data_IF_371727019429
#
_entry.id   IF_371727019429
#
_cell.length_a   1.000
_cell.length_b   1.000
_cell.length_c   1.000
_cell.angle_alpha   90.00
_cell.angle_beta   90.00
_cell.angle_gamma   90.00
#
_symmetry.space_group_name_H-M   'P 1'
#
loop_
_entity.id
_entity.type
_entity.pdbx_description
1 polymer ?
#
# COMPACT_ATOMS: atom_id res chain seq x y z
N UNK A 1 9.48 2.21 -5.26
CA UNK A 1 8.26 2.45 -4.94
C UNK A 1 7.03 1.56 -5.84
N UNK A 2 8.10 1.03 -7.03
CA UNK A 2 7.29 0.77 -8.42
C UNK A 2 7.27 -1.11 -8.49
N UNK A 3 8.24 -1.75 -7.30
CA UNK A 3 8.25 -3.07 -6.77
C UNK A 3 7.60 -3.58 -6.46
N UNK A 4 5.91 -2.87 -5.48
CA UNK A 4 4.82 -4.02 -5.17
C UNK A 4 4.22 -3.56 -6.54
N UNK A 5 4.26 -2.97 -7.35
CA UNK A 5 3.12 -3.35 -8.63
C UNK A 5 3.42 -4.21 -9.65
N UNK A 6 5.31 -3.89 -9.87
CA UNK A 6 6.05 -4.95 -10.36
C UNK A 6 6.42 -6.67 -9.81
N UNK A 7 5.88 -6.61 -8.95
CA UNK A 7 5.95 -7.94 -8.00
C UNK A 7 4.66 -8.69 -8.04
N UNK A 8 3.25 -8.10 -8.32
CA UNK A 8 2.16 -8.63 -8.53
C UNK A 8 1.69 -8.81 -10.07
N UNK A 9 2.13 -7.75 -11.06
CA UNK A 9 2.10 -7.91 -12.18
C UNK A 9 2.94 -8.99 -12.76
N UNK A 10 4.36 -9.14 -12.54
CA UNK A 10 5.31 -10.21 -12.86
C UNK A 10 4.48 -11.64 -12.11
N UNK A 11 3.43 -11.62 -11.41
CA UNK A 11 3.53 -12.90 -10.05
C UNK A 11 1.99 -13.46 -11.89
N UNK A 12 0.99 -12.11 -11.80
CA UNK A 12 -0.49 -11.92 -12.91
C UNK A 12 0.46 -12.53 -14.17
N UNK A 13 1.53 -11.84 -15.18
CA UNK A 13 1.59 -12.78 -15.98
C UNK A 13 2.45 -14.13 -16.31
N UNK A 14 3.30 -14.60 -14.90
CA UNK A 14 3.72 -16.26 -14.47
C UNK A 14 2.29 -16.86 -14.65
N UNK A 15 1.32 -16.29 -13.84
CA UNK A 15 0.06 -17.50 -14.02
C UNK A 15 -0.37 -17.22 -15.22
N UNK A 16 -0.71 -16.61 -16.66
CA UNK A 16 -0.79 -16.43 -17.59
C UNK A 16 -0.23 -17.32 -18.68
N UNK A 17 1.05 -17.45 -18.09
CA UNK A 17 2.07 -18.20 -19.10
C UNK A 17 2.47 -17.04 -19.89
N UNK A 18 2.25 -16.20 -20.13
CA UNK A 18 2.90 -14.65 -20.88
C UNK A 18 4.09 -14.48 -21.61
N UNK A 19 4.54 -14.63 -22.57
CA UNK A 19 5.70 -14.01 -23.07
C UNK A 19 5.59 -12.90 -24.72
N UNK A 20 6.67 -12.56 -24.03
CA UNK A 20 6.98 -11.64 -25.44
C UNK A 20 5.69 -10.73 -25.71
N UNK A 21 5.02 -11.14 -27.09
CA UNK A 21 4.28 -10.42 -27.41
C UNK A 21 2.85 -10.36 -26.94
N UNK A 22 2.69 -11.76 -26.23
CA UNK A 22 1.28 -11.78 -25.15
C UNK A 22 1.49 -10.94 -23.93
N UNK A 23 2.49 -10.79 -23.64
CA UNK A 23 2.36 -9.34 -22.24
C UNK A 23 1.90 -8.31 -22.70
N UNK A 24 2.26 -7.77 -23.84
CA UNK A 24 1.46 -6.29 -24.31
C UNK A 24 0.33 -6.65 -24.11
N UNK A 25 -0.76 -7.61 -24.60
CA UNK A 25 -1.48 -7.91 -25.29
C UNK A 25 -2.61 -8.26 -23.85
N UNK A 26 -1.69 -8.58 -22.88
CA UNK A 26 -2.40 -8.98 -21.38
C UNK A 26 -2.53 -7.36 -20.81
N UNK A 27 -2.11 -6.66 -20.83
CA UNK A 27 -1.61 -5.16 -20.57
C UNK A 27 -2.67 -4.19 -21.29
N UNK A 28 -3.06 -4.60 -22.33
CA UNK A 28 -3.90 -3.86 -23.08
C UNK A 28 -5.52 -4.25 -22.66
N UNK A 29 -5.86 -5.54 -22.41
CA UNK A 29 -6.56 -6.26 -21.46
C UNK A 29 -7.30 -5.88 -20.25
N UNK A 30 -5.86 -5.61 -19.32
CA UNK A 30 -6.12 -4.98 -18.08
C UNK A 30 -6.12 -3.96 -17.90
N UNK A 31 -5.36 -2.94 -18.45
CA UNK A 31 -6.02 -1.43 -19.29
C UNK A 31 -7.37 -1.24 -19.29
N UNK A 32 -7.77 -2.53 -20.04
CA UNK A 32 -9.35 -1.92 -20.65
C UNK A 32 -10.62 -2.35 -19.80
N UNK A 33 -10.03 -3.22 -18.48
CA UNK A 33 -10.96 -3.67 -17.91
C UNK A 33 -10.19 -3.71 -16.12
N UNK A 34 -9.95 -2.68 -15.57
CA UNK A 34 -9.26 -2.31 -14.62
C UNK A 34 -10.32 -2.45 -13.25
N UNK A 35 -11.71 -2.74 -13.53
CA UNK A 35 -12.73 -2.70 -12.66
C UNK A 35 -12.44 -4.33 -11.84
N UNK A 36 -11.57 -5.22 -12.91
CA UNK A 36 -11.31 -6.79 -13.07
C UNK A 36 -10.60 -6.91 -12.09
N UNK A 37 -9.45 -6.01 -11.80
CA UNK A 37 -8.00 -6.33 -11.53
C UNK A 37 -7.65 -5.82 -10.63
N UNK A 38 -6.40 -6.57 -9.45
CA UNK A 38 -6.15 -5.44 -8.67
C UNK A 38 -5.58 -4.49 -9.04
N UNK A 39 -5.34 -3.87 -8.55
CA UNK A 39 -4.61 -1.83 -8.86
C UNK A 39 -2.97 -2.15 -8.91
N UNK A 40 -2.27 -3.01 -8.66
CA UNK A 40 -0.90 -3.45 -8.66
C UNK A 40 -0.92 -3.84 -9.50
N UNK A 41 -1.37 -4.92 -10.62
CA UNK A 41 -1.65 -5.28 -11.76
C UNK A 41 -1.83 -4.67 -12.61
N UNK A 42 -2.84 -3.37 -12.66
CA UNK A 42 -3.06 -2.20 -13.14
C UNK A 42 -2.20 -1.01 -13.45
N UNK A 43 -1.56 -0.94 -12.71
CA UNK A 43 0.02 -0.12 -12.19
C UNK A 43 0.67 -0.90 -13.22
N UNK A 44 0.96 -1.96 -13.15
CA UNK A 44 2.18 -2.56 -14.04
C UNK A 44 1.85 -2.97 -15.41
N UNK A 45 0.58 -3.08 -15.87
CA UNK A 45 0.13 -2.53 -16.91
C UNK A 45 0.32 -1.48 -17.68
N UNK A 46 -0.46 -0.32 -16.93
CA UNK A 46 -0.06 0.47 -17.37
C UNK A 46 1.43 0.98 -17.81
N UNK A 47 2.50 0.68 -16.73
CA UNK A 47 4.12 0.65 -17.03
C UNK A 47 4.28 0.33 -17.95
N UNK A 48 3.44 -0.67 -18.45
CA UNK A 48 4.18 -1.78 -20.00
C UNK A 48 3.52 -1.04 -21.39
N UNK A 49 2.67 0.42 -21.03
CA UNK A 49 2.21 0.30 -22.79
C UNK A 49 2.41 2.26 -22.25
N UNK A 50 2.60 2.16 -23.97
CA UNK A 50 2.97 3.65 -24.92
C UNK A 50 1.55 3.91 -24.79
N UNK A 51 1.51 5.62 -24.51
CA UNK A 51 0.63 6.26 -24.96
C UNK A 51 0.32 6.91 -26.29
N UNK A 52 -0.48 6.54 -27.10
CA UNK A 52 -0.38 6.67 -28.76
C UNK A 52 -0.28 8.43 -28.91
N UNK A 53 -1.06 9.26 -27.63
CA UNK A 53 -1.11 10.33 -27.98
C UNK A 53 0.49 11.09 -27.86
N UNK A 54 0.72 10.56 -27.07
CA UNK A 54 2.29 11.22 -26.58
C UNK A 54 3.25 10.86 -26.29
N UNK A 55 3.62 9.51 -26.52
CA UNK A 55 4.38 8.23 -26.45
C UNK A 55 5.27 8.01 -25.57
N UNK A 56 4.90 8.68 -24.69
CA UNK A 56 5.27 8.40 -22.94
C UNK A 56 4.68 7.20 -22.59
N UNK A 57 4.88 6.86 -20.90
CA UNK A 57 4.02 5.33 -20.42
C UNK A 57 2.80 6.15 -20.09
N UNK A 58 2.02 5.28 -20.75
CA UNK A 58 0.58 5.33 -20.51
C UNK A 58 0.34 5.93 -18.75
N UNK A 59 -0.66 7.07 -18.88
CA UNK A 59 -0.94 7.26 -17.50
C UNK A 59 0.40 8.34 -17.01
N UNK A 60 0.73 8.65 -17.78
CA UNK A 60 2.10 9.29 -16.93
C UNK A 60 3.00 10.44 -17.91
N UNK A 61 2.54 10.31 -19.07
CA UNK A 61 2.75 11.39 -19.82
C UNK A 61 2.05 12.98 -19.54
N UNK A 62 2.26 13.92 -20.03
CA UNK A 62 1.92 15.19 -19.94
C UNK A 62 0.86 16.02 -19.23
N UNK A 63 0.27 17.03 -18.87
CA UNK A 63 -0.99 17.39 -18.12
C UNK A 63 -1.57 17.77 -19.48
N UNK A 64 -2.91 17.16 -19.57
CA UNK A 64 -3.78 17.86 -20.68
C UNK A 64 -3.73 16.61 -22.11
N UNK A 65 -2.71 15.41 -21.60
CA UNK A 65 -2.82 14.81 -22.41
C UNK A 65 -4.15 13.71 -22.37
N UNK A 66 -5.04 13.38 -23.31
CA UNK A 66 -6.25 12.67 -23.27
C UNK A 66 -5.90 11.50 -22.71
N UNK A 67 -4.92 10.46 -23.74
CA UNK A 67 -4.70 9.39 -23.43
C UNK A 67 -4.02 8.95 -21.74
N UNK A 68 -3.43 9.91 -21.33
CA UNK A 68 -2.96 9.65 -19.65
C UNK A 68 -4.07 10.32 -18.96
N UNK A 69 -4.62 11.10 -19.31
CA UNK A 69 -5.81 11.62 -18.54
C UNK A 69 -6.87 10.78 -18.61
N UNK A 70 -7.54 10.32 -19.36
CA UNK A 70 -8.21 9.05 -19.50
C UNK A 70 -8.32 7.88 -18.57
N UNK A 71 -6.22 7.13 -18.81
CA UNK A 71 -6.02 5.87 -18.27
C UNK A 71 -5.98 6.27 -16.51
N UNK A 72 -5.73 7.65 -16.64
CA UNK A 72 -5.19 7.97 -15.04
C UNK A 72 -6.75 8.04 -14.35
N UNK A 73 -7.90 8.25 -14.98
CA UNK A 73 -8.87 8.61 -14.59
C UNK A 73 -9.86 7.15 -14.23
N UNK A 74 -9.83 6.01 -15.00
CA UNK A 74 -10.39 4.57 -14.90
C UNK A 74 -9.07 4.05 -14.60
N UNK A 75 -7.84 3.67 -14.09
CA UNK A 75 -7.34 3.32 -13.11
C UNK A 75 -8.10 3.17 -11.38
N UNK A 76 -8.53 4.30 -11.31
CA UNK A 76 -9.84 4.09 -9.93
C UNK A 76 -10.87 2.93 -9.81
N UNK A 77 -10.87 2.90 -10.92
CA UNK A 77 -12.24 1.42 -10.67
C UNK A 77 -11.22 0.34 -10.25
N UNK A 78 -10.33 0.09 -10.45
CA UNK A 78 -9.81 -1.02 -9.58
C UNK A 78 -9.57 -1.35 -7.99
N UNK A 79 -9.54 -2.56 -8.53
CA UNK A 79 -9.83 -3.65 -6.87
C UNK A 79 -8.37 -2.75 -5.95
N UNK A 80 -8.95 -2.81 -4.90
CA UNK A 80 -7.87 -2.24 -4.20
C UNK A 80 -7.93 -3.27 -2.75
N UNK A 81 -7.35 -4.51 -2.69
CA UNK A 81 -7.19 -5.21 -1.89
C UNK A 81 -6.23 -5.58 -1.19
N UNK A 82 -6.62 -5.06 0.33
CA UNK A 82 -5.88 -4.83 1.44
C UNK A 82 -4.85 -6.08 1.85
N UNK A 83 -3.54 -5.80 1.47
CA UNK A 83 -2.50 -6.87 1.87
C UNK A 83 -3.07 -7.88 3.33
N UNK A 84 -2.59 -8.55 3.95
CA UNK A 84 -2.69 -9.44 5.21
C UNK A 84 -1.33 -8.22 6.06
N UNK A 85 -2.23 -8.01 7.13
CA UNK A 85 -1.25 -7.48 8.59
C UNK A 85 -1.58 -5.97 8.66
N UNK A 86 -2.20 -5.71 7.43
CA UNK A 86 -2.64 -3.88 7.48
C UNK A 86 -3.66 -3.48 7.67
N UNK A 87 -4.00 -1.95 8.53
CA UNK A 87 -5.21 -1.49 8.34
C UNK A 87 -6.14 -1.34 7.39
N UNK A 88 -6.87 -1.52 7.24
CA UNK A 88 -8.51 -1.12 6.08
C UNK A 88 -7.76 0.04 5.14
N UNK A 89 -8.22 -0.23 4.44
CA UNK A 89 -7.91 0.91 3.52
C UNK A 89 -6.34 1.22 2.90
N UNK A 90 -5.24 0.83 3.53
CA UNK A 90 -4.17 1.14 3.23
C UNK A 90 -3.64 0.85 1.86
N UNK A 91 -4.02 0.06 0.95
CA UNK A 91 -3.64 -0.27 -0.22
C UNK A 91 -4.14 1.09 -1.24
N UNK A 92 -5.64 1.23 -1.19
CA UNK A 92 -6.09 2.38 -1.33
C UNK A 92 -5.73 3.52 -0.95
N UNK A 93 -4.80 3.75 0.32
CA UNK A 93 -4.10 4.97 0.43
C UNK A 93 -2.94 4.75 -0.43
N UNK A 94 -2.34 3.78 -0.22
CA UNK A 94 -0.87 3.42 -0.76
C UNK A 94 -0.99 3.63 -2.61
N UNK A 95 -2.42 3.35 -3.13
CA UNK A 95 -2.61 3.38 -4.78
C UNK A 95 -2.61 4.99 -5.05
N UNK A 96 -3.64 5.88 -4.54
CA UNK A 96 -3.66 7.37 -4.65
C UNK A 96 -2.38 7.89 -4.27
N UNK A 97 -1.29 7.22 -3.61
CA UNK A 97 -0.02 8.07 -3.38
C UNK A 97 0.78 7.50 -4.27
N UNK A 98 0.60 7.23 -5.11
CA UNK A 98 1.76 6.25 -6.50
C UNK A 98 1.50 6.80 -7.36
N UNK A 99 -0.26 7.13 -7.30
CA UNK A 99 -0.51 7.79 -8.61
C UNK A 99 -0.31 9.33 -9.17
N UNK A 100 0.03 9.90 -7.46
CA UNK A 100 -0.22 11.27 -7.84
C UNK A 100 1.51 11.43 -8.23
N UNK A 101 2.56 10.65 -7.34
CA UNK A 101 3.79 10.52 -7.58
C UNK A 101 4.52 10.10 -8.62
N UNK A 102 3.54 9.53 -9.68
CA UNK A 102 4.11 8.70 -11.16
C UNK A 102 3.43 9.90 -11.80
N UNK A 103 2.66 11.10 -11.26
CA UNK A 103 2.03 12.24 -12.59
C UNK A 103 2.35 13.62 -11.74
N UNK A 104 3.79 13.74 -11.52
CA UNK A 104 3.59 15.00 -10.84
C UNK A 104 3.39 16.39 -11.38
N UNK A 105 3.38 16.83 -12.74
CA UNK A 105 3.19 17.65 -13.82
C UNK A 105 1.54 18.34 -13.55
N UNK A 106 0.84 17.65 -13.21
CA UNK A 106 -0.75 17.89 -12.44
C UNK A 106 -0.65 17.98 -10.84
N UNK A 107 0.27 17.97 -10.85
CA UNK A 107 -0.09 18.45 -9.10
C UNK A 107 0.70 19.25 -8.52
N UNK A 108 0.72 20.10 -7.41
CA UNK A 108 0.86 20.75 -6.87
C UNK A 108 2.42 20.21 -6.44
N UNK A 109 3.85 20.59 -6.56
CA UNK A 109 5.16 20.08 -5.72
C UNK A 109 5.09 19.96 -4.07
N UNK A 110 4.30 20.56 -3.06
CA UNK A 110 4.37 20.67 -2.22
C UNK A 110 3.14 19.27 -1.58
N UNK A 111 2.39 18.87 -2.35
CA UNK A 111 1.51 17.51 -2.76
C UNK A 111 2.45 16.21 -2.65
N UNK A 112 3.29 16.64 -4.15
CA UNK A 112 3.55 15.56 -4.26
C UNK A 112 5.35 15.31 -3.44
N UNK A 113 5.75 16.24 -2.82
CA UNK A 113 6.44 16.00 -1.60
C UNK A 113 6.07 15.08 -0.48
N UNK A 114 4.80 15.43 -0.21
CA UNK A 114 4.23 14.71 1.12
C UNK A 114 3.81 13.28 0.28
N UNK A 115 3.35 13.35 -0.30
CA UNK A 115 2.98 11.91 -0.90
C UNK A 115 4.24 11.14 -0.95
N UNK A 116 5.15 11.46 -1.58
CA UNK A 116 7.02 10.93 -1.74
C UNK A 116 6.97 10.21 0.14
N UNK A 117 7.18 11.35 0.94
CA UNK A 117 7.86 11.21 1.96
C UNK A 117 6.71 10.21 2.97
N UNK A 118 5.44 10.20 2.78
CA UNK A 118 4.27 9.40 3.48
C UNK A 118 4.44 7.80 3.14
N UNK A 119 5.30 7.91 1.84
CA UNK A 119 4.66 6.35 0.65
C UNK A 119 4.99 5.30 1.48
N UNK A 120 6.42 5.68 2.10
CA UNK A 120 7.53 4.68 2.45
C UNK A 120 6.74 4.04 3.57
N UNK A 121 5.77 4.85 4.98
CA UNK A 121 5.18 4.48 6.12
C UNK A 121 4.01 4.00 5.39
N UNK A 122 3.00 3.92 4.22
CA UNK A 122 2.23 3.45 3.97
C UNK A 122 2.56 1.22 3.07
N UNK A 123 3.46 1.82 2.62
CA UNK A 123 4.03 1.02 2.62
C UNK A 123 4.54 -0.53 3.42
N UNK A 124 5.26 0.21 4.45
CA UNK A 124 5.33 -0.54 5.59
C UNK A 124 4.22 -0.87 6.66
N UNK A 125 2.89 -0.62 6.64
CA UNK A 125 1.51 -0.28 6.67
C UNK A 125 0.79 0.40 7.87
N UNK A 126 1.46 1.47 7.80
CA UNK A 126 1.00 2.59 8.49
C UNK A 126 0.04 3.24 7.97
N UNK A 127 -0.83 3.48 8.49
CA UNK A 127 -2.20 4.69 7.71
C UNK A 127 -2.38 5.54 8.64
N UNK A 128 -2.18 6.96 8.12
CA UNK A 128 -2.88 8.21 9.27
C UNK A 128 -3.69 8.30 9.14
N UNK A 129 -4.42 8.45 10.41
CA UNK A 129 -5.66 8.91 10.46
C UNK A 129 -6.30 9.88 10.19
N UNK A 130 -7.15 10.11 9.75
CA UNK A 130 -7.94 11.66 9.05
C UNK A 130 -7.30 13.22 9.81
N UNK A 131 -7.55 13.01 10.88
CA UNK A 131 -6.55 14.19 11.61
C UNK A 131 -4.79 14.25 11.01
N UNK A 132 -4.26 12.94 11.28
CA UNK A 132 -2.77 13.16 11.31
C UNK A 132 -2.88 13.88 9.53
N UNK A 133 -3.40 13.35 8.56
CA UNK A 133 -3.55 13.56 6.86
C UNK A 133 -3.84 15.32 7.37
N UNK A 134 -4.71 15.68 8.09
CA UNK A 134 -5.24 16.99 7.81
C UNK A 134 -4.18 18.04 8.61
N UNK A 135 -3.51 17.30 9.88
CA UNK A 135 -2.28 18.35 10.19
C UNK A 135 -1.23 18.02 9.29
N UNK A 136 -0.92 17.27 8.48
CA UNK A 136 0.07 17.07 7.39
C UNK A 136 -0.31 18.25 6.42
N UNK A 137 -1.42 18.17 6.01
CA UNK A 137 -2.26 19.81 4.75
C UNK A 137 -1.78 20.80 5.22
N UNK A 138 -2.05 20.86 6.71
CA UNK A 138 -2.39 22.20 7.55
C UNK A 138 -0.45 22.76 7.64
N UNK A 139 0.14 21.99 7.66
CA UNK A 139 1.65 22.30 7.98
C UNK A 139 2.22 22.46 6.76
N UNK A 140 1.56 22.07 5.69
CA UNK A 140 2.15 21.77 4.04
C UNK A 140 1.98 23.78 3.68
N UNK A 141 0.55 23.71 3.99
CA UNK A 141 -0.24 24.97 3.58
C UNK A 141 0.84 26.67 4.40
N UNK A 142 0.74 25.88 5.79
CA UNK A 142 0.80 27.29 6.84
C UNK A 142 2.97 27.62 6.32
N UNK A 143 3.40 26.48 6.07
CA UNK A 143 5.06 26.59 6.22
C UNK A 143 5.58 27.47 4.64
N UNK A 144 6.71 28.44 4.70
CA UNK A 144 7.01 28.95 4.24
C UNK A 144 7.63 27.82 3.55
N UNK A 145 7.89 28.27 1.49
CA UNK A 145 8.49 27.99 0.41
C UNK A 145 9.95 27.18 1.12
N UNK A 146 10.67 27.92 1.59
CA UNK A 146 12.36 27.47 1.69
C UNK A 146 12.10 26.18 3.00
N UNK A 147 11.40 26.27 3.64
CA UNK A 147 11.22 25.17 5.15
C UNK A 147 10.14 24.05 4.85
N UNK A 148 9.42 24.20 3.76
CA UNK A 148 8.59 23.17 3.88
C UNK A 148 8.87 21.75 3.84
N UNK A 149 10.28 21.39 2.78
CA UNK A 149 10.57 20.03 2.58
C UNK A 149 11.14 19.86 4.58
N UNK A 150 11.70 20.96 4.89
CA UNK A 150 12.17 20.12 6.16
C UNK A 150 11.54 19.73 7.26
N UNK A 151 10.38 20.50 7.58
CA UNK A 151 9.55 20.57 8.11
C UNK A 151 8.01 19.20 8.06
N UNK A 152 7.73 19.44 6.71
CA UNK A 152 7.22 17.88 6.19
C UNK A 152 8.51 16.56 6.90
N UNK A 153 9.49 17.03 5.98
CA UNK A 153 10.05 15.81 7.15
C UNK A 153 9.97 15.51 8.01
N UNK A 154 10.35 16.56 8.90
CA UNK A 154 10.04 16.35 10.53
C UNK A 154 8.86 15.79 11.11
N UNK A 155 8.19 16.03 10.04
CA UNK A 155 7.08 15.64 10.78
C UNK A 155 6.61 13.96 10.24
N UNK A 156 7.01 13.50 8.93
CA UNK A 156 6.97 12.55 8.94
C UNK A 156 8.13 11.12 9.37
N UNK A 157 9.18 11.63 9.91
CA UNK A 157 9.80 11.40 11.11
C UNK A 157 9.08 10.92 12.21
N UNK A 158 8.50 11.89 12.89
CA UNK A 158 7.66 11.58 14.03
C UNK A 158 7.27 10.69 13.97
N UNK A 159 5.75 10.37 12.56
CA UNK A 159 4.88 9.54 12.80
C UNK A 159 5.71 8.26 12.80
N UNK A 160 7.09 8.31 11.83
CA UNK A 160 8.05 6.99 11.77
C UNK A 160 8.71 6.54 13.16
N UNK A 161 8.67 7.00 13.82
CA UNK A 161 9.23 6.58 15.21
C UNK A 161 8.07 6.69 16.54
N UNK A 162 6.83 6.84 15.90
CA UNK A 162 5.80 6.61 16.81
C UNK A 162 5.17 5.24 16.27
N UNK A 163 5.11 4.87 15.19
CA UNK A 163 4.83 3.82 14.46
C UNK A 163 6.26 2.86 15.41
N UNK A 164 7.35 2.85 14.87
CA UNK A 164 8.15 2.25 15.91
C UNK A 164 8.29 1.84 17.30
N UNK A 165 8.02 2.82 18.29
CA UNK A 165 7.74 2.71 20.20
C UNK A 165 6.31 1.22 19.49
N UNK A 166 5.09 1.99 18.91
CA UNK A 166 4.13 0.92 19.03
C UNK A 166 4.57 -0.24 18.61
N UNK A 167 5.24 -0.67 17.67
CA UNK A 167 5.77 -1.92 17.35
C UNK A 167 6.37 -2.79 18.14
N UNK A 168 7.11 -2.11 18.89
CA UNK A 168 8.36 -2.61 19.88
C UNK A 168 6.98 -3.27 20.91
N UNK A 169 6.38 -2.08 21.87
CA UNK A 169 5.50 -2.47 22.86
C UNK A 169 4.30 -3.51 22.38
N UNK A 170 3.89 -3.71 21.01
CA UNK A 170 3.29 -4.73 20.60
C UNK A 170 3.97 -6.49 21.17
N UNK A 171 4.70 -5.99 20.26
CA UNK A 171 5.94 -7.15 20.85
C UNK A 171 6.32 -7.67 21.86
N UNK A 172 6.38 -6.83 22.69
CA UNK A 172 6.43 -7.00 24.24
C UNK A 172 5.90 -7.66 24.86
N UNK A 173 3.93 -7.05 24.64
CA UNK A 173 3.12 -7.77 24.99
C UNK A 173 2.54 -8.85 24.67
N UNK A 174 2.86 -9.51 23.20
CA UNK A 174 2.62 -10.60 22.86
C UNK A 174 3.71 -11.33 22.98
N UNK A 175 4.98 -11.39 23.68
CA UNK A 175 5.89 -12.15 24.06
C UNK A 175 5.96 -12.96 25.52
N UNK A 176 4.83 -12.06 26.39
CA UNK A 176 4.60 -12.38 27.74
C UNK A 176 4.48 -14.03 27.84
N UNK A 177 4.81 -14.92 28.41
CA UNK A 177 4.75 -16.23 28.20
C UNK A 177 3.63 -16.68 29.95
N UNK A 178 2.32 -16.51 28.96
CA UNK A 178 1.02 -17.45 29.94
C UNK A 178 1.42 -18.73 30.00
N UNK A 179 2.73 -19.73 30.63
CA UNK A 179 2.17 -20.91 30.99
C UNK A 179 1.27 -20.55 32.48
N UNK A 180 0.27 -22.09 32.01
CA UNK A 180 0.21 -22.96 33.10
C UNK A 180 0.30 -24.27 32.70
N UNK A 181 1.62 -24.75 33.53
CA UNK A 181 1.38 -26.42 33.49
C UNK A 181 0.85 -26.74 35.02
N UNK A 182 -0.19 -27.29 35.17
CA UNK A 182 -0.53 -28.57 36.47
C UNK A 182 -0.61 -29.10 35.72
N UNK A 183 0.13 -30.69 36.26
CA UNK A 183 -0.14 -31.93 35.92
C UNK A 183 -1.18 -32.21 36.81
N UNK A 184 -2.54 -32.79 36.02
CA UNK A 184 -3.24 -33.71 37.19
C UNK A 184 -2.88 -35.11 37.94
N UNK A 185 -2.81 -34.40 39.24
CA UNK A 185 -2.99 -36.20 40.23
C UNK A 185 -3.80 -36.40 39.65
N UNK A 186 -3.74 -37.98 39.52
CA UNK A 186 -4.95 -38.64 39.63
C UNK A 186 -4.79 -38.98 41.10
N UNK A 187 -5.78 -38.96 41.70
CA UNK A 187 -5.32 -40.33 43.27
C UNK A 187 -6.49 -41.36 42.96
N UNK A 188 -6.32 -42.61 43.01
CA UNK A 188 -6.41 -43.70 42.74
C UNK A 188 -6.75 -43.77 44.21
N UNK A 189 -7.98 -44.36 44.85
CA UNK A 189 -8.88 -44.16 46.04
C UNK A 189 -9.39 -45.90 45.89
N UNK A 190 -8.77 -46.98 46.60
CA UNK A 190 -9.26 -48.06 46.61
C UNK A 190 -10.60 -48.29 48.07
N UNK A 191 -11.52 -48.80 47.02
CA UNK A 191 -12.85 -49.24 48.50
C UNK A 191 -12.46 -50.88 48.42
N UNK A 192 -12.97 -51.11 49.53
CA UNK A 192 -13.15 -52.72 50.26
C UNK A 192 -14.35 -53.41 49.86
N UNK A 193 -14.25 -55.05 49.43
CA UNK A 193 -15.42 -55.28 48.61
C UNK A 193 -16.03 -56.12 49.54
N UNK A 194 -16.85 -57.06 49.58
CA UNK A 194 -17.90 -58.39 50.04
C UNK A 194 -18.93 -57.79 50.39
N UNK A 195 -20.76 -58.19 50.18
CA UNK A 195 -20.49 -59.91 49.99
C UNK A 195 -21.96 -59.80 49.83
N UNK A 196 -22.54 -60.39 48.83
CA UNK A 196 -23.62 -61.34 48.86
C UNK A 196 -24.56 -61.30 47.28
#
# INVERSE_FOLDING_TARGET
MDGIAEGEGAAFLRHWDATGGQERTLAEMVAAEPDRHDWRVVDAALDRLVCPDCGDRLARGPAGCPGCDLAHGFRYAAIATDRPGVPPGNEHAIRVNVSVVRRPQVTSEAEVLVRRLLLPLLLVGFLPSTEEAQRISALVKRSPPQRRAQLVQQYVETLAEDLSRTRRAGRAAGSSPTSPDTPAVTRHRSGPGRSR
#
